data_IF_257284653521
#
_entry.id   IF_257284653521
#
_cell.length_a   1.000
_cell.length_b   1.000
_cell.length_c   1.000
_cell.angle_alpha   90.00
_cell.angle_beta   90.00
_cell.angle_gamma   90.00
#
_symmetry.space_group_name_H-M   'P 1'
#
loop_
_entity.id
_entity.type
_entity.pdbx_description
1 polymer ?
#
# COMPACT_ATOMS: atom_id res chain seq x y z
N UNK A 1 15.88 27.04 -14.80
CA UNK A 1 15.84 26.15 -14.38
C UNK A 1 16.69 24.42 -14.13
N UNK A 2 17.30 24.21 -13.54
CA UNK A 2 17.95 22.59 -13.83
C UNK A 2 17.53 21.52 -12.92
N UNK A 3 17.09 20.48 -13.60
CA UNK A 3 16.63 19.65 -12.72
C UNK A 3 17.27 18.68 -12.05
N UNK A 4 17.35 18.45 -10.87
CA UNK A 4 18.11 18.08 -10.69
C UNK A 4 17.77 16.31 -10.68
N UNK A 5 18.54 15.46 -11.86
CA UNK A 5 18.16 13.98 -12.05
C UNK A 5 18.88 12.80 -10.92
N UNK A 6 18.18 12.95 -10.11
CA UNK A 6 18.47 11.65 -8.57
C UNK A 6 18.65 10.46 -9.22
N UNK A 7 20.30 10.37 -8.97
CA UNK A 7 20.62 8.96 -9.53
C UNK A 7 20.02 7.81 -8.74
N UNK A 8 19.83 7.21 -9.12
CA UNK A 8 19.32 5.69 -8.68
C UNK A 8 20.57 4.98 -7.60
N UNK A 9 19.78 5.09 -6.71
CA UNK A 9 20.97 3.82 -5.48
C UNK A 9 21.56 2.98 -5.73
N UNK A 10 22.45 2.53 -6.20
CA UNK A 10 22.72 1.27 -6.52
C UNK A 10 22.55 -0.03 -5.31
N UNK A 11 21.59 -0.56 -4.86
CA UNK A 11 21.69 -1.77 -4.44
C UNK A 11 22.53 -2.23 -4.42
N UNK A 12 23.63 -2.35 -3.27
CA UNK A 12 24.68 -3.52 -3.04
C UNK A 12 23.94 -4.54 -2.43
N UNK A 13 24.52 -5.14 -2.97
CA UNK A 13 23.88 -6.88 -2.31
C UNK A 13 24.68 -6.99 -1.41
N UNK A 14 23.64 -7.77 -0.16
CA UNK A 14 25.04 -8.07 0.85
C UNK A 14 24.57 -10.10 0.91
N UNK A 15 25.99 -10.47 0.89
CA UNK A 15 25.91 -11.48 1.22
C UNK A 15 25.51 -12.72 2.15
N UNK A 16 24.72 -13.46 2.47
CA UNK A 16 24.68 -13.79 3.58
C UNK A 16 26.14 -14.52 4.20
N UNK A 17 26.07 -14.03 5.86
CA UNK A 17 27.21 -14.36 6.46
C UNK A 17 26.41 -15.78 7.64
N UNK A 18 27.39 -16.71 7.74
CA UNK A 18 26.95 -17.75 8.80
C UNK A 18 26.18 -17.66 9.65
N UNK A 19 25.71 -16.48 10.05
CA UNK A 19 24.41 -16.25 11.06
C UNK A 19 22.85 -15.53 10.53
N UNK A 20 22.54 -16.27 9.27
CA UNK A 20 21.49 -15.72 8.93
C UNK A 20 21.61 -14.90 7.96
N UNK A 21 20.63 -13.82 7.14
CA UNK A 21 20.23 -12.94 6.74
C UNK A 21 20.77 -11.46 7.62
N UNK A 22 21.27 -10.23 6.77
CA UNK A 22 21.01 -8.85 7.37
C UNK A 22 19.93 -8.53 7.17
N UNK A 23 19.46 -7.61 8.06
CA UNK A 23 18.01 -6.92 8.13
C UNK A 23 17.23 -6.18 6.58
N UNK A 24 18.70 -5.61 5.74
CA UNK A 24 18.81 -5.00 4.85
C UNK A 24 18.41 -6.71 3.20
N UNK A 25 18.86 -7.56 3.83
CA UNK A 25 18.98 -8.95 2.29
C UNK A 25 17.74 -9.57 2.90
N UNK A 26 17.64 -9.35 4.11
CA UNK A 26 15.90 -10.31 4.09
C UNK A 26 14.46 -9.05 3.98
N UNK A 27 14.85 -7.97 4.02
CA UNK A 27 13.76 -6.83 3.21
C UNK A 27 14.12 -7.40 1.62
N UNK A 28 15.21 -6.86 1.31
CA UNK A 28 15.54 -7.00 -0.49
C UNK A 28 14.37 -8.35 -0.48
N UNK A 29 14.65 -9.73 -0.35
CA UNK A 29 14.32 -10.72 -0.70
C UNK A 29 12.68 -10.92 -0.31
N UNK A 30 12.56 -10.17 0.51
CA UNK A 30 11.07 -9.98 0.55
C UNK A 30 10.36 -9.13 -0.09
N UNK A 31 10.68 -7.85 -0.71
CA UNK A 31 10.06 -7.24 -1.65
C UNK A 31 10.63 -7.57 -2.98
N UNK A 32 11.31 -9.09 -3.58
CA UNK A 32 11.20 -9.50 -4.59
C UNK A 32 10.30 -10.70 -4.87
N UNK A 33 9.39 -10.54 -3.70
CA UNK A 33 8.55 -11.88 -3.69
C UNK A 33 7.60 -11.44 -4.87
N UNK A 34 6.97 -12.55 -5.45
CA UNK A 34 6.04 -12.62 -6.88
C UNK A 34 4.79 -11.64 -6.32
N UNK A 35 4.63 -11.77 -4.87
CA UNK A 35 3.44 -11.26 -4.51
C UNK A 35 3.62 -9.57 -4.17
N UNK A 36 4.71 -9.05 -3.91
CA UNK A 36 4.65 -7.84 -3.85
C UNK A 36 5.88 -7.16 -5.39
N UNK A 37 6.10 -7.76 -5.50
CA UNK A 37 6.57 -7.39 -7.23
C UNK A 37 5.81 -6.94 -8.42
N UNK A 38 4.54 -8.29 -7.94
CA UNK A 38 3.86 -8.43 -8.85
C UNK A 38 2.33 -7.25 -8.82
N UNK A 39 2.78 -6.39 -8.04
CA UNK A 39 2.23 -4.75 -7.99
C UNK A 39 2.68 -3.57 -7.43
N UNK A 40 3.01 -3.01 -8.37
CA UNK A 40 4.29 -1.88 -8.32
C UNK A 40 3.82 -0.82 -7.41
N UNK A 41 2.29 -0.46 -7.23
CA UNK A 41 1.87 0.31 -5.88
C UNK A 41 2.33 -0.32 -4.46
N UNK A 42 2.18 -1.94 -4.30
CA UNK A 42 2.41 -2.68 -3.44
C UNK A 42 3.76 -2.45 -3.02
N UNK A 43 5.10 -2.62 -4.41
CA UNK A 43 6.11 -3.00 -4.18
C UNK A 43 6.32 -1.49 -3.62
N UNK A 44 6.07 -0.35 -4.07
CA UNK A 44 6.69 1.03 -3.77
C UNK A 44 6.10 1.45 -2.15
N UNK A 45 4.96 1.01 -1.71
CA UNK A 45 4.80 0.96 -0.32
C UNK A 45 5.26 0.47 0.51
N UNK A 46 5.30 -1.03 0.10
CA UNK A 46 6.64 -1.59 1.74
C UNK A 46 8.03 -1.21 1.30
N UNK A 47 8.58 -0.81 0.05
CA UNK A 47 10.12 -0.13 -0.01
C UNK A 47 9.96 0.87 0.95
N UNK A 48 9.02 1.47 1.17
CA UNK A 48 9.42 3.30 1.11
C UNK A 48 9.21 3.33 2.79
N UNK A 49 9.09 1.80 3.39
CA UNK A 49 8.64 1.85 5.39
C UNK A 49 9.47 0.73 4.93
N UNK A 50 10.31 -0.29 4.48
CA UNK A 50 11.07 -1.06 4.96
C UNK A 50 12.00 -0.20 4.92
N UNK A 51 12.31 0.51 3.73
CA UNK A 51 13.98 1.18 3.64
C UNK A 51 14.31 1.80 5.22
N UNK A 52 12.99 3.07 5.41
CA UNK A 52 13.00 3.83 6.67
C UNK A 52 13.21 2.90 7.86
N UNK A 53 12.74 1.44 8.25
CA UNK A 53 13.15 1.18 9.21
C UNK A 53 14.31 0.46 9.45
N UNK A 54 14.95 -0.30 7.97
CA UNK A 54 16.37 -0.77 7.87
C UNK A 54 17.70 0.14 7.76
N UNK A 55 17.27 1.72 7.67
CA UNK A 55 17.78 2.52 8.11
C UNK A 55 18.27 3.15 9.51
N UNK A 56 16.79 2.34 10.00
CA UNK A 56 17.11 3.31 11.75
C UNK A 56 17.45 1.67 12.61
N UNK A 57 17.41 0.55 12.24
CA UNK A 57 17.75 -0.99 12.62
C UNK A 57 19.10 -0.75 12.35
N UNK A 58 20.37 -0.30 11.68
CA UNK A 58 21.27 -0.57 11.23
C UNK A 58 21.16 -1.65 9.71
N UNK A 59 20.86 -1.43 8.76
CA UNK A 59 20.45 -2.63 7.60
C UNK A 59 22.01 -3.22 7.33
N UNK A 60 22.94 -3.29 8.32
CA UNK A 60 24.02 -4.33 7.84
C UNK A 60 23.94 -5.60 9.18
N UNK A 61 22.94 -4.72 10.51
CA UNK A 61 22.74 -5.63 11.23
C UNK A 61 22.01 -7.24 11.25
N UNK A 62 22.72 -8.39 11.36
CA UNK A 62 21.69 -9.35 11.44
C UNK A 62 20.59 -9.65 11.90
N UNK A 63 19.81 -9.86 11.23
CA UNK A 63 18.12 -9.91 11.74
C UNK A 63 18.09 -10.51 12.42
N UNK A 64 18.75 -11.79 12.94
CA UNK A 64 18.47 -12.69 14.74
C UNK A 64 18.83 -11.99 15.71
N UNK A 65 19.41 -10.90 15.63
CA UNK A 65 20.16 -10.11 16.82
C UNK A 65 19.41 -9.01 16.91
N UNK A 66 18.29 -8.63 16.16
CA UNK A 66 17.49 -7.62 15.99
C UNK A 66 16.53 -8.55 17.15
N UNK A 67 16.07 -7.46 18.80
CA UNK A 67 15.04 -7.74 19.53
C UNK A 67 13.08 -6.93 19.16
N UNK A 68 12.60 -7.60 19.52
CA UNK A 68 11.17 -7.42 19.52
C UNK A 68 11.26 -5.84 20.16
N UNK A 69 11.68 -5.43 21.33
CA UNK A 69 11.65 -3.95 21.43
C UNK A 69 12.29 -3.00 20.33
N UNK A 70 13.16 -3.17 20.04
CA UNK A 70 14.13 -2.69 19.21
C UNK A 70 12.66 -2.17 17.80
N UNK A 71 12.39 -3.23 17.40
CA UNK A 71 10.83 -3.22 15.72
C UNK A 71 10.21 -2.29 16.74
N UNK A 72 9.47 -2.04 17.88
CA UNK A 72 8.48 -1.50 18.75
C UNK A 72 9.01 0.03 18.94
N UNK A 73 10.26 0.00 19.36
CA UNK A 73 10.46 1.55 19.63
C UNK A 73 11.18 2.34 17.73
N UNK A 74 11.24 1.59 16.70
CA UNK A 74 11.74 2.01 15.83
C UNK A 74 10.14 2.58 14.76
N UNK A 75 9.33 1.81 15.17
CA UNK A 75 7.61 2.09 14.77
C UNK A 75 7.79 3.22 15.17
N UNK A 76 7.53 3.29 16.90
CA UNK A 76 7.16 4.84 17.24
C UNK A 76 7.81 6.10 17.05
N UNK A 77 9.29 5.86 17.15
CA UNK A 77 10.05 6.06 16.37
C UNK A 77 9.65 7.39 14.90
N UNK A 78 9.77 6.52 14.19
CA UNK A 78 9.23 6.74 12.77
C UNK A 78 8.01 7.22 12.46
N UNK A 79 6.88 6.75 12.94
CA UNK A 79 5.60 6.31 12.74
C UNK A 79 4.49 7.09 13.72
N UNK A 80 4.70 7.50 14.91
CA UNK A 80 4.13 7.56 16.49
C UNK A 80 3.42 8.38 16.40
N UNK A 81 4.06 10.06 15.75
CA UNK A 81 3.15 10.88 15.27
C UNK A 81 2.41 10.84 14.23
N UNK A 82 2.21 9.76 13.49
CA UNK A 82 1.15 9.65 12.12
C UNK A 82 -0.09 9.70 12.61
N UNK A 83 -0.84 9.88 11.60
CA UNK A 83 -2.90 9.54 11.72
C UNK A 83 -2.40 7.83 11.78
N UNK A 84 -3.75 7.41 12.68
CA UNK A 84 -3.69 6.07 12.79
C UNK A 84 -3.77 5.18 11.58
N UNK A 85 -4.37 5.65 10.17
CA UNK A 85 -4.54 4.75 9.21
C UNK A 85 -3.22 5.09 8.30
N UNK A 86 -1.74 5.82 8.77
CA UNK A 86 -0.94 5.50 8.34
C UNK A 86 0.00 4.66 9.43
N UNK A 87 -0.30 4.47 10.70
CA UNK A 87 0.61 4.18 11.24
C UNK A 87 0.16 2.41 11.08
N UNK A 88 -1.36 2.47 11.18
CA UNK A 88 -1.42 0.96 10.82
C UNK A 88 -0.99 0.27 9.35
N UNK A 89 -1.48 1.15 8.27
CA UNK A 89 -0.63 0.73 7.07
C UNK A 89 0.61 -0.05 7.65
N UNK A 90 1.84 0.70 7.82
CA UNK A 90 3.20 0.76 8.43
C UNK A 90 3.89 -0.39 9.08
N UNK A 91 2.81 -0.51 10.44
CA UNK A 91 2.57 -1.62 11.16
C UNK A 91 2.48 -3.10 10.74
N UNK A 92 1.49 -2.98 9.83
CA UNK A 92 0.70 -4.06 8.97
C UNK A 92 2.16 -4.68 7.72
N UNK A 93 2.67 -3.28 7.11
CA UNK A 93 3.76 -3.75 6.50
C UNK A 93 5.17 -4.83 6.80
N UNK A 94 5.01 -3.93 8.13
CA UNK A 94 6.76 -4.89 9.03
C UNK A 94 5.92 -6.06 9.61
N UNK A 95 4.67 -6.01 10.05
CA UNK A 95 4.37 -7.40 10.60
C UNK A 95 4.36 -8.41 9.21
N UNK A 96 4.15 -8.11 8.35
CA UNK A 96 3.79 -8.87 6.89
C UNK A 96 5.22 -8.80 6.46
N UNK A 97 6.81 -8.58 6.88
CA UNK A 97 7.86 -8.74 6.58
C UNK A 97 8.09 -9.38 7.33
N UNK A 98 8.28 -9.64 8.84
CA UNK A 98 8.90 -10.36 9.62
C UNK A 98 8.29 -11.84 9.62
N UNK A 99 6.65 -11.76 9.46
CA UNK A 99 5.93 -13.02 9.22
C UNK A 99 6.19 -13.81 8.12
N UNK A 100 6.45 -13.20 7.57
CA UNK A 100 7.44 -13.71 6.05
C UNK A 100 8.68 -14.33 6.45
N UNK A 101 9.53 -13.59 7.29
CA UNK A 101 10.90 -14.13 7.11
C UNK A 101 11.17 -15.50 8.14
N UNK A 102 9.69 -15.57 9.09
CA UNK A 102 9.81 -16.62 10.08
C UNK A 102 8.81 -17.53 9.65
N UNK A 103 7.96 -17.62 9.03
CA UNK A 103 6.67 -18.42 8.70
C UNK A 103 7.61 -18.80 6.69
N UNK A 104 7.85 -18.52 6.43
CA UNK A 104 7.95 -18.65 4.86
C UNK A 104 9.69 -19.09 4.73
N UNK A 105 10.73 -18.31 5.40
CA UNK A 105 11.70 -18.57 5.01
C UNK A 105 12.58 -19.15 5.73
N UNK A 106 11.83 -19.35 7.50
CA UNK A 106 12.41 -20.27 8.75
C UNK A 106 13.86 -19.09 9.27
N UNK A 107 13.57 -18.34 9.11
CA UNK A 107 14.77 -17.48 9.65
C UNK A 107 14.36 -16.91 11.04
N UNK A 108 15.56 -16.77 12.24
CA UNK A 108 15.44 -15.86 13.24
C UNK A 108 14.82 -14.71 12.87
N UNK A 109 13.77 -14.21 13.24
CA UNK A 109 13.40 -12.73 13.12
C UNK A 109 12.59 -12.34 14.30
N UNK A 110 12.33 -11.12 14.97
CA UNK A 110 11.47 -10.49 15.91
C UNK A 110 10.65 -10.68 15.67
N UNK A 111 9.62 -10.27 16.07
CA UNK A 111 8.26 -10.23 16.32
C UNK A 111 8.08 -8.73 16.51
N UNK A 112 6.43 -8.58 16.34
CA UNK A 112 5.67 -7.30 16.53
C UNK A 112 5.70 -7.35 18.23
N UNK A 113 5.96 -6.61 18.95
CA UNK A 113 5.71 -6.10 20.34
C UNK A 113 4.50 -6.03 20.56
N UNK A 114 3.71 -6.62 21.55
CA UNK A 114 2.56 -5.74 21.79
C UNK A 114 2.08 -4.68 22.34
N UNK A 115 3.22 -4.39 22.57
CA UNK A 115 3.07 -2.29 23.02
C UNK A 115 3.17 -1.68 21.29
N UNK A 116 3.49 -2.20 20.44
CA UNK A 116 2.90 -1.56 19.09
C UNK A 116 1.82 -1.89 18.69
N UNK A 117 0.84 -1.88 19.23
CA UNK A 117 -0.80 -2.09 18.73
C UNK A 117 -0.99 -0.60 17.80
N UNK A 118 -2.04 -1.52 16.77
CA UNK A 118 -3.16 -1.15 16.09
C UNK A 118 -3.55 0.24 16.68
N UNK A 119 -3.59 1.26 15.78
CA UNK A 119 -4.35 2.69 16.82
C UNK A 119 -5.82 2.30 16.08
N UNK A 120 -6.59 2.92 16.85
CA UNK A 120 -8.35 3.10 16.27
C UNK A 120 -8.43 4.04 15.29
N UNK A 121 -8.95 3.87 14.20
CA UNK A 121 -9.01 4.84 13.26
C UNK A 121 -10.80 4.96 13.71
N UNK A 122 -10.93 6.44 13.00
CA UNK A 122 -12.00 7.04 13.20
C UNK A 122 -12.72 7.16 11.92
N UNK A 123 -13.84 6.72 11.62
CA UNK A 123 -14.37 6.99 10.48
C UNK A 123 -15.09 8.07 10.28
N UNK A 124 -14.68 8.88 9.00
CA UNK A 124 -15.45 10.26 9.10
C UNK A 124 -16.36 10.06 7.80
N UNK A 125 -17.67 10.21 8.46
CA UNK A 125 -18.89 9.97 7.94
C UNK A 125 -19.46 11.02 7.41
N UNK A 126 -18.52 12.39 7.73
CA UNK A 126 -19.92 13.47 7.35
C UNK A 126 -18.61 14.06 5.98
N UNK A 127 -18.01 12.90 5.56
CA UNK A 127 -17.44 13.82 4.14
C UNK A 127 -18.70 12.53 2.92
N UNK A 128 -19.79 11.47 3.23
CA UNK A 128 -20.88 11.52 2.71
C UNK A 128 -21.66 12.00 1.57
N UNK A 129 -22.08 12.48 0.60
CA UNK A 129 -22.33 12.65 -0.37
C UNK A 129 -24.35 12.39 -0.22
N UNK A 130 -25.34 12.95 -0.44
CA UNK A 130 -26.34 12.79 -0.65
C UNK A 130 -26.95 12.57 -2.10
N UNK A 131 -27.88 11.91 -2.27
CA UNK A 131 -28.27 11.61 -3.86
C UNK A 131 -29.01 12.63 -4.56
N UNK A 132 -29.30 13.77 -3.81
CA UNK A 132 -29.96 14.83 -4.51
C UNK A 132 -28.26 15.79 -4.44
N UNK A 133 -27.21 15.39 -3.81
CA UNK A 133 -25.95 16.97 -4.57
C UNK A 133 -25.59 15.82 -5.26
N UNK A 134 -25.68 15.07 -5.70
CA UNK A 134 -25.14 14.05 -7.24
C UNK A 134 -25.97 14.37 -8.05
N UNK A 135 -27.45 14.38 -7.90
CA UNK A 135 -28.71 14.79 -8.78
C UNK A 135 -27.97 16.05 -9.56
N UNK A 136 -28.02 17.41 -8.26
CA UNK A 136 -27.70 18.47 -9.19
C UNK A 136 -26.45 18.76 -9.81
N UNK A 137 -25.47 18.51 -8.76
CA UNK A 137 -24.53 18.27 -10.02
C UNK A 137 -24.01 17.60 -11.33
N UNK A 138 -24.76 16.69 -11.53
CA UNK A 138 -24.73 15.64 -12.80
C UNK A 138 -25.97 16.85 -13.66
N UNK A 139 -27.17 17.09 -13.13
CA UNK A 139 -27.82 18.78 -13.75
C UNK A 139 -27.22 19.94 -14.55
N UNK A 140 -25.76 20.22 -13.99
CA UNK A 140 -25.29 21.26 -14.15
C UNK A 140 -24.81 21.69 -15.34
N UNK A 141 -25.26 22.82 -16.43
CA UNK A 141 -24.80 23.00 -17.56
C UNK A 141 -23.60 23.12 -17.59
N UNK A 142 -22.96 24.15 -16.77
CA UNK A 142 -21.45 24.39 -16.59
C UNK A 142 -20.58 23.15 -16.69
N UNK A 143 -20.70 22.00 -16.54
CA UNK A 143 -19.67 20.72 -16.39
C UNK A 143 -19.94 19.94 -17.71
N UNK A 144 -18.89 19.73 -18.08
CA UNK A 144 -18.63 18.42 -19.20
C UNK A 144 -19.42 17.30 -19.43
N UNK A 145 -19.85 17.04 -20.66
CA UNK A 145 -20.92 15.43 -20.42
C UNK A 145 -20.19 14.10 -19.56
N UNK A 146 -18.77 13.98 -20.14
CA UNK A 146 -18.09 13.56 -19.79
C UNK A 146 -17.95 13.30 -18.15
N UNK A 147 -17.69 14.24 -17.71
CA UNK A 147 -17.43 14.59 -16.04
C UNK A 147 -18.49 14.31 -15.24
N UNK A 148 -19.60 14.04 -15.68
CA UNK A 148 -21.62 13.88 -15.46
C UNK A 148 -21.07 12.37 -15.26
N UNK A 149 -21.08 11.74 -16.39
CA UNK A 149 -21.24 10.63 -16.40
C UNK A 149 -20.09 9.56 -16.04
N UNK A 150 -19.04 10.11 -15.73
CA UNK A 150 -18.16 9.82 -14.83
C UNK A 150 -18.85 9.46 -13.05
N UNK A 151 -19.37 10.77 -12.87
CA UNK A 151 -19.68 10.77 -11.51
C UNK A 151 -20.80 10.25 -11.60
N UNK A 152 -21.68 9.86 -12.43
CA UNK A 152 -23.08 8.85 -12.62
C UNK A 152 -22.11 7.27 -12.12
N UNK A 153 -21.31 7.29 -13.19
CA UNK A 153 -21.45 5.62 -13.33
C UNK A 153 -20.35 5.00 -11.69
N UNK A 154 -19.65 6.27 -11.33
CA UNK A 154 -19.17 5.70 -9.63
C UNK A 154 -19.83 5.87 -8.80
N UNK A 155 -21.19 6.97 -8.99
CA UNK A 155 -21.93 6.74 -7.75
C UNK A 155 -22.81 5.35 -8.15
N UNK A 156 -23.48 5.03 -8.83
CA UNK A 156 -24.38 4.27 -9.48
C UNK A 156 -23.95 3.10 -8.96
N UNK A 157 -22.31 2.62 -9.83
CA UNK A 157 -21.90 1.17 -9.81
C UNK A 157 -21.05 0.73 -8.25
N UNK A 158 -21.09 1.93 -7.43
CA UNK A 158 -20.21 2.01 -6.11
C UNK A 158 -18.59 1.56 -6.33
N UNK A 159 -18.05 1.36 -7.69
CA UNK A 159 -16.98 1.12 -8.16
C UNK A 159 -15.97 1.98 -8.06
N UNK A 160 -14.46 1.25 -8.10
CA UNK A 160 -13.39 1.92 -7.93
C UNK A 160 -13.15 3.00 -9.03
N UNK A 161 -12.47 4.12 -8.52
CA UNK A 161 -12.56 5.19 -10.18
C UNK A 161 -11.81 4.97 -11.34
N UNK A 162 -10.67 3.87 -10.45
CA UNK A 162 -9.75 3.04 -11.82
C UNK A 162 -10.39 2.12 -12.35
N UNK A 163 -11.25 1.46 -12.11
CA UNK A 163 -12.16 0.16 -12.61
C UNK A 163 -13.30 1.12 -13.85
N UNK A 164 -13.82 1.91 -13.44
CA UNK A 164 -14.35 2.82 -14.52
C UNK A 164 -13.97 4.01 -15.16
N UNK A 165 -13.02 4.09 -15.83
CA UNK A 165 -11.80 4.60 -15.59
C UNK A 165 -10.81 3.53 -16.68
N UNK A 166 -11.31 2.56 -16.92
CA UNK A 166 -10.47 1.43 -17.89
C UNK A 166 -11.56 1.06 -18.52
N UNK A 167 -12.79 1.39 -18.32
CA UNK A 167 -13.92 0.78 -19.68
C UNK A 167 -13.74 1.36 -21.05
N UNK A 168 -13.77 0.70 -21.75
CA UNK A 168 -14.14 0.77 -22.96
C UNK A 168 -14.95 0.84 -23.81
N UNK A 169 -15.48 0.79 -24.81
CA UNK A 169 -16.85 1.53 -25.32
C UNK A 169 -17.64 0.01 -25.57
N UNK A 170 -16.62 -0.86 -26.07
CA UNK A 170 -16.61 -2.48 -26.04
C UNK A 170 -16.97 -3.29 -24.60
N UNK A 171 -17.05 -2.69 -23.56
CA UNK A 171 -17.29 -3.17 -22.22
C UNK A 171 -18.85 -2.42 -21.86
N UNK A 172 -19.54 -1.68 -22.77
CA UNK A 172 -20.76 -0.94 -22.45
C UNK A 172 -21.78 -1.82 -23.39
N UNK A 173 -22.72 -2.42 -22.79
CA UNK A 173 -23.72 -2.94 -22.83
C UNK A 173 -25.13 -1.77 -23.02
N UNK A 174 -25.32 -0.75 -24.13
CA UNK A 174 -25.52 0.54 -23.31
C UNK A 174 -27.83 -0.44 -23.68
N UNK A 175 -28.29 -1.16 -25.08
CA UNK A 175 -29.44 -1.71 -24.61
C UNK A 175 -29.82 -1.82 -22.97
N UNK A 176 -29.10 -2.82 -22.64
CA UNK A 176 -29.43 -3.65 -21.22
C UNK A 176 -29.08 -2.55 -20.42
N UNK A 177 -28.34 -1.06 -20.70
CA UNK A 177 -27.84 -0.34 -19.38
C UNK A 177 -26.59 -0.98 -18.31
N UNK A 178 -25.92 -1.56 -19.15
CA UNK A 178 -25.21 -2.25 -18.19
C UNK A 178 -23.59 -2.17 -18.68
N UNK A 179 -22.51 -2.34 -17.74
CA UNK A 179 -21.09 -2.40 -17.99
C UNK A 179 -20.31 -3.20 -17.63
N UNK A 180 -19.19 -3.76 -18.34
CA UNK A 180 -18.56 -4.97 -18.01
C UNK A 180 -17.22 -4.41 -16.81
N UNK A 181 -17.32 -4.53 -15.38
CA UNK A 181 -16.30 -4.30 -14.86
C UNK A 181 -15.15 -4.53 -14.49
N UNK A 182 -13.77 -4.84 -14.56
CA UNK A 182 -13.19 -5.88 -13.98
C UNK A 182 -12.61 -5.31 -12.37
N UNK A 183 -12.67 -5.84 -11.67
CA UNK A 183 -12.10 -5.79 -10.43
C UNK A 183 -11.10 -5.92 -10.05
N UNK A 184 -10.40 -5.26 -9.05
CA UNK A 184 -9.37 -5.35 -7.98
C UNK A 184 -9.04 -7.15 -8.16
N UNK A 185 -8.03 -7.93 -8.86
CA UNK A 185 -7.93 -9.21 -8.68
C UNK A 185 -8.28 -9.77 -10.52
N UNK A 186 -9.10 -9.09 -10.99
CA UNK A 186 -9.52 -9.53 -12.52
C UNK A 186 -10.77 -10.32 -12.70
N UNK A 187 -11.27 -10.33 -11.20
CA UNK A 187 -12.87 -10.62 -10.96
C UNK A 187 -13.80 -9.71 -12.39
N UNK A 188 -14.71 -10.41 -13.38
CA UNK A 188 -15.54 -9.24 -13.75
C UNK A 188 -16.91 -9.77 -13.07
N UNK A 189 -17.40 -8.32 -12.80
CA UNK A 189 -18.50 -7.98 -12.15
C UNK A 189 -19.51 -7.15 -13.35
#
# INVERSE_FOLDING_TARGET
MAATVTKPRTRRRVTDTDGGPTARAAIDAFLDTPKIKGNPNTLRAYTGVLDRLADRLDANRALADIVDAEIGDALTELWGEAKPATWNRNHAAVGSWLAWCADKRHWAAPELPASAERQRENTDDTKAVSRSRIDRLCRRRDVPLQEKTLWRMLYESASRASAVLALNIEDLDLPNKQAKITAKGGDIM
#
